data_IF_225318579276
#
_entry.id   IF_225318579276
#
_cell.length_a   1.000
_cell.length_b   1.000
_cell.length_c   1.000
_cell.angle_alpha   90.00
_cell.angle_beta   90.00
_cell.angle_gamma   90.00
#
_symmetry.space_group_name_H-M   'P 1'
#
loop_
_entity.id
_entity.type
_entity.pdbx_description
1 polymer ?
#
# COMPACT_ATOMS: atom_id res chain seq x y z
N UNK A 1 7.06 6.57 23.45
CA UNK A 1 6.88 7.51 22.68
C UNK A 1 6.14 6.85 21.08
N UNK A 2 5.15 7.09 20.96
CA UNK A 2 4.23 6.56 20.57
C UNK A 2 4.27 7.97 18.79
N UNK A 3 4.84 7.55 17.73
CA UNK A 3 4.46 8.09 16.49
C UNK A 3 3.86 9.14 16.32
N UNK A 4 2.04 9.27 16.72
CA UNK A 4 1.06 9.68 16.99
C UNK A 4 1.17 10.94 17.77
N UNK A 5 1.89 10.33 18.57
CA UNK A 5 2.26 12.04 19.83
C UNK A 5 2.96 13.04 18.62
N UNK A 6 3.37 12.35 18.02
CA UNK A 6 4.37 13.73 17.02
C UNK A 6 3.66 14.04 16.07
N UNK A 7 2.90 13.37 15.37
CA UNK A 7 2.12 13.95 14.48
C UNK A 7 0.95 15.26 15.20
N UNK A 8 0.42 14.49 16.17
CA UNK A 8 -0.26 15.50 17.22
C UNK A 8 0.48 17.09 17.28
N UNK A 9 1.97 16.83 17.84
CA UNK A 9 2.97 18.28 18.05
C UNK A 9 3.14 19.38 16.86
N UNK A 10 2.85 18.84 15.97
CA UNK A 10 3.05 19.15 14.61
C UNK A 10 2.00 19.12 14.10
N UNK A 11 0.52 19.36 14.92
CA UNK A 11 -0.71 19.64 14.05
C UNK A 11 -0.85 19.00 12.53
N UNK A 12 -0.30 18.03 12.35
CA UNK A 12 -0.97 16.71 11.44
C UNK A 12 -1.89 16.22 11.78
N UNK A 13 -2.74 15.63 10.91
CA UNK A 13 -3.50 14.23 11.03
C UNK A 13 -2.60 13.00 11.02
N UNK A 14 -2.17 12.64 12.47
CA UNK A 14 -2.12 11.09 12.19
C UNK A 14 -2.24 10.31 10.71
N UNK A 15 -1.34 9.67 10.06
CA UNK A 15 -1.63 8.92 8.80
C UNK A 15 -2.42 7.45 8.99
N UNK A 16 -3.23 7.93 8.49
CA UNK A 16 -4.23 6.87 8.71
C UNK A 16 -3.37 5.55 8.43
N UNK A 17 -4.41 4.63 9.05
CA UNK A 17 -3.28 3.11 8.65
C UNK A 17 -3.04 2.92 7.12
N UNK A 18 -1.82 2.45 6.78
CA UNK A 18 -1.11 2.03 5.70
C UNK A 18 -2.47 1.16 4.93
N UNK A 19 -2.34 1.40 3.90
CA UNK A 19 -2.92 0.70 2.83
C UNK A 19 -2.96 -0.94 2.90
N UNK A 20 -4.00 -1.71 2.84
CA UNK A 20 -3.45 -3.16 3.22
C UNK A 20 -2.88 -3.84 1.72
N UNK A 21 -3.10 -3.11 0.74
CA UNK A 21 -2.31 -3.26 -0.71
C UNK A 21 -1.47 -2.62 -1.08
N UNK A 22 -0.37 -2.90 -1.01
CA UNK A 22 1.13 -1.47 -1.77
C UNK A 22 1.40 -1.94 -2.75
N UNK A 23 1.60 -1.15 -3.94
CA UNK A 23 2.34 -1.73 -5.02
C UNK A 23 3.90 -1.55 -4.75
N UNK A 24 4.47 -2.42 -5.54
CA UNK A 24 6.08 -2.39 -5.78
C UNK A 24 6.57 -2.84 -6.41
N UNK A 25 7.68 -1.86 -7.10
CA UNK A 25 8.33 -2.42 -8.37
C UNK A 25 9.24 -3.81 -7.76
N UNK A 26 8.88 -4.47 -8.75
CA UNK A 26 9.15 -5.46 -8.97
C UNK A 26 10.80 -5.80 -10.50
N UNK A 27 11.33 -4.73 -10.08
CA UNK A 27 12.51 -5.11 -10.87
C UNK A 27 12.36 -4.27 -12.00
N UNK A 28 12.78 -4.54 -13.55
CA UNK A 28 12.38 -3.68 -14.36
C UNK A 28 10.73 -3.70 -15.24
N UNK A 29 10.33 -2.29 -15.13
CA UNK A 29 8.82 -2.24 -15.69
C UNK A 29 7.80 -3.33 -15.50
N UNK A 30 8.39 -3.61 -14.48
CA UNK A 30 7.16 -4.45 -12.89
C UNK A 30 6.24 -4.45 -11.88
N UNK A 31 5.44 -4.45 -11.49
CA UNK A 31 4.61 -4.00 -10.16
C UNK A 31 3.83 -5.11 -9.58
N UNK A 32 4.37 -4.94 -8.83
CA UNK A 32 3.93 -6.37 -8.06
C UNK A 32 2.51 -5.68 -6.85
N UNK A 33 1.57 -6.52 -6.37
CA UNK A 33 0.85 -5.95 -5.48
C UNK A 33 1.13 -6.79 -4.34
N UNK A 34 1.35 -6.20 -3.11
CA UNK A 34 1.84 -7.38 -2.18
C UNK A 34 0.73 -6.69 -0.92
N UNK A 35 0.65 -7.60 0.07
CA UNK A 35 -0.64 -7.75 0.84
C UNK A 35 0.56 -7.39 2.22
N UNK A 36 0.07 -6.17 2.83
CA UNK A 36 1.14 -5.56 3.62
C UNK A 36 0.91 -6.46 4.85
N UNK A 37 -0.22 -6.74 5.03
CA UNK A 37 -0.95 -7.69 6.15
C UNK A 37 0.35 -9.24 6.23
N UNK A 38 0.33 -9.72 5.64
CA UNK A 38 0.61 -11.01 4.89
C UNK A 38 1.75 -11.21 4.29
N UNK A 39 2.26 -10.17 3.67
CA UNK A 39 3.40 -10.27 2.84
C UNK A 39 3.72 -11.05 1.74
N UNK A 40 2.17 -11.52 1.50
CA UNK A 40 2.48 -12.05 -0.10
C UNK A 40 1.84 -10.96 -1.13
N UNK A 41 2.39 -11.62 -2.20
CA UNK A 41 2.44 -11.34 -3.39
C UNK A 41 1.13 -11.30 -4.13
N UNK A 42 0.22 -10.82 -4.07
CA UNK A 42 -1.24 -11.04 -4.96
C UNK A 42 -1.90 -10.60 -6.49
N UNK A 43 -0.71 -10.36 -7.23
CA UNK A 43 -0.14 -9.92 -8.77
C UNK A 43 0.80 -9.17 -8.80
N UNK A 44 0.48 -9.84 -10.41
CA UNK A 44 2.07 -8.71 -11.10
C UNK A 44 1.61 -8.30 -12.23
N UNK A 45 1.71 -6.97 -12.51
CA UNK A 45 1.40 -6.13 -13.63
C UNK A 45 2.75 -5.36 -14.41
N UNK A 46 2.60 -4.96 -15.55
CA UNK A 46 4.10 -4.19 -16.15
C UNK A 46 3.37 -2.71 -15.95
N UNK A 47 2.38 -2.14 -15.59
CA UNK A 47 1.53 -1.19 -15.71
C UNK A 47 1.63 -0.58 -14.28
N UNK A 48 1.80 0.38 -13.91
CA UNK A 48 1.75 0.96 -12.26
C UNK A 48 0.07 1.29 -12.31
N UNK A 49 -0.38 1.58 -13.45
CA UNK A 49 -1.90 1.94 -12.86
C UNK A 49 -2.67 0.48 -12.89
N UNK A 50 -2.06 -0.39 -13.40
CA UNK A 50 -2.91 -1.88 -13.63
C UNK A 50 -2.98 -2.34 -12.10
N UNK A 51 -1.71 -2.19 -11.38
CA UNK A 51 -1.22 -2.57 -10.42
C UNK A 51 -2.18 -1.53 -9.36
N UNK A 52 -2.28 -0.11 -9.01
CA UNK A 52 -2.85 0.12 -8.82
C UNK A 52 -4.17 0.24 -8.64
N UNK A 53 -5.08 -0.52 -9.55
CA UNK A 53 -6.19 -0.69 -10.16
C UNK A 53 -6.74 -2.25 -9.19
N UNK A 54 -5.95 -2.99 -9.45
CA UNK A 54 -6.10 -4.01 -8.65
C UNK A 54 -5.63 -4.07 -7.24
N UNK A 55 -5.20 -3.36 -6.83
CA UNK A 55 -4.49 -3.11 -5.27
C UNK A 55 -6.31 -3.11 -5.03
N UNK A 56 -6.38 -1.06 -5.32
CA UNK A 56 -7.86 -1.03 -4.90
C UNK A 56 -9.38 -2.21 -4.88
N UNK A 57 -9.35 -3.19 -6.37
CA UNK A 57 -10.33 -3.88 -6.13
C UNK A 57 -9.84 -4.55 -5.32
N UNK A 58 -9.00 -5.43 -4.51
CA UNK A 58 -8.95 -6.42 -3.83
C UNK A 58 -8.78 -5.60 -2.26
N UNK A 59 -8.97 -4.35 -1.65
CA UNK A 59 -9.51 -3.39 -0.97
C UNK A 59 -11.29 -3.44 -1.11
N UNK A 60 -11.68 -3.62 -1.71
CA UNK A 60 -12.77 -3.88 -1.86
C UNK A 60 -13.28 -5.27 -1.97
N UNK A 61 -13.04 -5.78 -2.10
CA UNK A 61 -13.17 -7.47 -1.98
C UNK A 61 -12.74 -8.22 -0.82
N UNK A 62 -12.01 -7.45 0.01
CA UNK A 62 -12.12 -7.78 1.10
C UNK A 62 -12.25 -7.34 2.52
#
# INVERSE_FOLDING_TARGET
>A
MAIADFYELIGQPVPGAPPRFVVRLAGKAFFHVVDSRTDKVRGFRRDHNEACALARQLEQKE
#
